data_IF_664102712591
#
_entry.id   IF_664102712591
#
_cell.length_a   1.000
_cell.length_b   1.000
_cell.length_c   1.000
_cell.angle_alpha   90.00
_cell.angle_beta   90.00
_cell.angle_gamma   90.00
#
_symmetry.space_group_name_H-M   'P 1'
#
loop_
_entity.id
_entity.type
_entity.pdbx_description
1 polymer ?
#
# COMPACT_ATOMS: atom_id res chain seq x y z
N UNK A 1 -17.87 0.82 5.78
CA UNK A 1 -16.85 1.17 6.81
C UNK A 1 -17.20 -0.04 8.29
N UNK A 2 -16.70 -0.55 8.30
CA UNK A 2 -16.66 -1.56 9.78
C UNK A 2 -16.89 -0.69 11.12
N UNK A 3 -17.49 -1.13 11.90
CA UNK A 3 -17.94 -0.61 13.14
C UNK A 3 -17.21 -1.36 14.53
N UNK A 4 -16.22 -0.38 15.30
CA UNK A 4 -15.95 -1.51 16.69
C UNK A 4 -17.20 -2.07 17.51
N UNK A 5 -17.14 -2.92 17.62
CA UNK A 5 -17.61 -3.92 19.11
C UNK A 5 -16.77 -4.31 19.79
N UNK A 6 -16.02 -4.05 19.70
CA UNK A 6 -15.02 -4.02 21.17
C UNK A 6 -13.87 -5.60 21.09
N UNK A 7 -14.26 -6.20 19.98
CA UNK A 7 -13.82 -7.27 19.90
C UNK A 7 -12.20 -7.38 18.98
N UNK A 8 -11.17 -7.22 19.65
CA UNK A 8 -9.99 -6.91 18.88
C UNK A 8 -9.41 -7.91 18.35
N UNK A 9 -10.34 -9.17 18.21
CA UNK A 9 -9.39 -10.71 17.44
C UNK A 9 -10.14 -10.52 16.63
N UNK A 10 -11.60 -10.31 16.16
CA UNK A 10 -12.04 -10.00 14.95
C UNK A 10 -11.51 -9.06 13.76
N UNK A 11 -11.07 -7.42 14.78
CA UNK A 11 -10.85 -6.54 14.55
C UNK A 11 -9.33 -7.01 13.46
N UNK A 12 -8.93 -7.94 14.37
CA UNK A 12 -7.19 -8.09 13.79
C UNK A 12 -7.80 -8.98 12.58
N UNK A 13 -8.83 -9.92 12.33
CA UNK A 13 -9.21 -10.70 11.16
C UNK A 13 -9.42 -10.11 9.92
N UNK A 14 -10.64 -8.60 10.36
CA UNK A 14 -10.20 -7.88 9.49
C UNK A 14 -8.95 -7.31 8.80
N UNK A 15 -8.33 -6.67 9.32
CA UNK A 15 -6.71 -6.39 9.12
C UNK A 15 -6.11 -7.06 8.43
N UNK A 16 -6.26 -8.60 8.90
CA UNK A 16 -5.34 -9.39 7.80
C UNK A 16 -6.15 -9.68 6.20
N UNK A 17 -7.18 -9.86 6.41
CA UNK A 17 -8.13 -10.04 5.09
C UNK A 17 -7.61 -8.43 4.12
N UNK A 18 -8.18 -7.52 4.76
CA UNK A 18 -8.01 -6.16 3.90
C UNK A 18 -6.57 -5.97 4.07
N UNK A 19 -5.54 -6.26 4.21
CA UNK A 19 -4.03 -6.24 3.75
C UNK A 19 -3.97 -7.04 2.41
N UNK A 20 -4.73 -8.75 2.86
CA UNK A 20 -4.25 -9.41 1.78
C UNK A 20 -4.77 -8.43 0.07
N UNK A 21 -6.32 -8.16 0.19
CA UNK A 21 -6.75 -7.71 -0.75
C UNK A 21 -5.83 -6.41 -1.33
N UNK A 22 -5.62 -5.78 -0.09
CA UNK A 22 -4.52 -3.94 -1.05
C UNK A 22 -3.34 -4.99 -1.21
N UNK A 23 -2.74 -5.89 -0.84
CA UNK A 23 -1.27 -6.58 -1.62
C UNK A 23 -1.61 -7.19 -3.08
N UNK A 24 -2.76 -7.55 -3.21
CA UNK A 24 -3.34 -8.22 -4.36
C UNK A 24 -3.18 -6.51 -5.55
N UNK A 25 -4.12 -6.00 -4.80
CA UNK A 25 -4.05 -4.71 -5.62
C UNK A 25 -2.92 -3.84 -6.10
N UNK A 26 -1.60 -4.28 -5.23
CA UNK A 26 -0.66 -3.20 -5.39
C UNK A 26 0.09 -4.51 -6.38
N UNK A 27 0.22 -5.75 -6.73
CA UNK A 27 0.39 -6.85 -7.00
C UNK A 27 -0.01 -6.89 -8.75
N UNK A 28 -0.97 -6.45 -8.67
CA UNK A 28 -2.24 -6.32 -10.38
C UNK A 28 -1.27 -5.08 -10.74
N UNK A 29 -1.09 -3.51 -9.95
CA UNK A 29 -0.81 -2.27 -10.25
C UNK A 29 1.03 -2.04 -10.78
N UNK A 30 1.88 -3.10 -9.84
CA UNK A 30 3.25 -3.53 -10.02
C UNK A 30 3.17 -4.17 -11.32
N UNK A 31 2.40 -5.42 -11.54
CA UNK A 31 2.69 -6.18 -13.04
C UNK A 31 2.37 -5.58 -14.29
N UNK A 32 1.40 -4.16 -14.42
CA UNK A 32 1.15 -2.93 -15.12
C UNK A 32 2.90 -2.08 -15.49
N UNK A 33 3.20 -2.05 -14.32
CA UNK A 33 4.22 -0.70 -14.48
C UNK A 33 5.57 -2.14 -14.91
N UNK A 34 5.82 -3.13 -14.48
CA UNK A 34 6.88 -3.69 -15.06
C UNK A 34 6.95 -4.12 -16.39
N UNK A 35 5.67 -3.98 -17.33
CA UNK A 35 5.23 -4.00 -19.03
C UNK A 35 5.99 -2.56 -19.32
N UNK A 36 6.28 -1.51 -18.84
CA UNK A 36 7.41 -0.58 -19.81
C UNK A 36 8.21 0.18 -18.64
N UNK A 37 8.53 -0.58 -17.68
CA UNK A 37 9.15 -0.07 -16.56
C UNK A 37 10.02 -1.62 -15.74
N UNK A 38 10.75 -2.19 -16.65
CA UNK A 38 11.71 -4.18 -16.66
C UNK A 38 12.28 -3.96 -15.36
N UNK A 39 13.53 -2.38 -14.64
CA UNK A 39 13.48 -2.68 -13.79
C UNK A 39 12.84 -3.02 -12.85
N UNK A 40 11.97 -2.77 -12.82
CA UNK A 40 11.08 -3.80 -11.54
C UNK A 40 11.23 -5.00 -11.14
N UNK A 41 11.28 -5.47 -12.25
CA UNK A 41 11.55 -7.02 -11.91
C UNK A 41 12.03 -8.08 -11.48
N UNK A 42 13.51 -7.23 -10.56
CA UNK A 42 14.40 -7.40 -9.63
C UNK A 42 13.53 -7.40 -8.45
N UNK A 43 12.39 -6.01 -8.29
CA UNK A 43 11.80 -6.47 -6.99
C UNK A 43 10.65 -6.89 -6.66
N UNK A 44 10.53 -7.40 -7.45
CA UNK A 44 8.72 -8.64 -7.74
C UNK A 44 8.62 -9.47 -6.63
N UNK A 45 9.77 -10.26 -5.85
CA UNK A 45 9.52 -10.97 -4.88
C UNK A 45 10.09 -9.94 -3.69
N UNK A 46 9.93 -8.90 -3.54
CA UNK A 46 9.63 -7.66 -2.38
C UNK A 46 8.60 -7.87 -1.45
N UNK A 47 8.79 -8.06 -0.33
CA UNK A 47 7.20 -7.36 0.60
C UNK A 47 6.56 -6.31 0.55
N UNK A 48 5.34 -6.34 0.22
CA UNK A 48 4.81 -4.86 0.23
C UNK A 48 5.32 -3.86 0.45
N UNK A 49 5.56 -3.32 1.64
CA UNK A 49 6.34 -2.28 1.84
C UNK A 49 7.18 -1.68 0.74
N UNK A 50 8.06 -2.59 0.48
CA UNK A 50 9.62 -2.52 0.13
C UNK A 50 8.54 -2.07 -1.99
N UNK A 51 7.56 -3.53 -2.25
CA UNK A 51 7.18 -2.80 -3.28
C UNK A 51 6.47 -1.35 -3.55
N UNK A 52 5.72 -0.93 -2.50
CA UNK A 52 5.17 0.60 -2.72
C UNK A 52 6.30 1.31 -2.93
N UNK A 53 7.44 1.25 -2.38
CA UNK A 53 8.49 2.27 -2.10
C UNK A 53 9.36 2.22 -3.83
N UNK A 54 9.68 1.03 -4.17
CA UNK A 54 9.87 0.96 -5.46
C UNK A 54 9.36 1.42 -6.61
N UNK A 55 8.10 0.93 -6.48
CA UNK A 55 7.03 1.32 -7.55
C UNK A 55 6.44 3.09 -7.50
N UNK A 56 6.91 3.23 -6.47
CA UNK A 56 6.76 4.77 -6.54
C UNK A 56 7.39 5.55 -6.93
N UNK A 57 9.24 4.91 -6.51
CA UNK A 57 10.50 5.74 -7.31
C UNK A 57 10.45 5.37 -8.83
N UNK A 58 10.46 4.63 -9.23
CA UNK A 58 10.24 4.42 -10.51
C UNK A 58 9.20 4.95 -11.20
N UNK A 59 7.93 4.31 -11.07
CA UNK A 59 7.46 5.54 -11.80
C UNK A 59 7.62 7.18 -11.51
N UNK A 60 7.66 7.44 -10.48
CA UNK A 60 8.19 9.21 -10.41
C UNK A 60 9.00 9.21 -11.57
N UNK A 61 10.01 8.32 -11.92
CA UNK A 61 11.20 8.75 -13.23
C UNK A 61 10.52 8.65 -14.25
N UNK A 62 9.57 7.51 -14.59
CA UNK A 62 9.35 7.30 -15.52
C UNK A 62 8.09 8.59 -16.21
N UNK A 63 7.25 9.26 -14.93
CA UNK A 63 6.48 10.18 -15.09
C UNK A 63 7.30 11.70 -15.35
N UNK A 64 8.38 11.54 -14.99
CA UNK A 64 9.42 12.85 -15.08
C UNK A 64 10.01 13.15 -16.82
N UNK A 65 10.19 11.55 -17.39
CA UNK A 65 10.87 11.31 -18.79
C UNK A 65 9.03 11.45 -19.93
N UNK A 66 8.31 10.77 -19.14
CA UNK A 66 7.32 10.62 -20.55
C UNK A 66 6.99 11.98 -21.07
N UNK A 67 6.00 11.78 -22.38
CA UNK A 67 5.67 12.80 -22.89
C UNK A 67 4.70 13.61 -22.58
N UNK A 68 4.07 15.49 -22.50
CA UNK A 68 3.08 15.82 -21.67
C UNK A 68 1.83 15.11 -22.25
N UNK A 69 0.51 14.69 -21.68
CA UNK A 69 -0.45 14.66 -21.76
C UNK A 69 -1.60 15.30 -20.60
N UNK A 70 -3.12 15.39 -20.53
CA UNK A 70 -3.83 16.18 -20.42
C UNK A 70 -3.91 15.99 -18.47
N UNK A 71 -3.72 14.97 -18.29
CA UNK A 71 -4.11 14.64 -17.15
C UNK A 71 -2.52 14.11 -16.39
N UNK A 72 -0.99 14.56 -16.61
CA UNK A 72 0.25 13.98 -16.07
C UNK A 72 0.42 14.84 -15.26
N UNK A 73 0.06 16.08 -15.28
CA UNK A 73 0.07 16.99 -13.98
C UNK A 73 -0.58 16.59 -12.90
N UNK A 74 -1.85 16.16 -12.59
CA UNK A 74 -2.45 15.57 -11.60
C UNK A 74 -2.56 14.21 -11.07
N UNK A 75 -2.30 13.38 -12.36
CA UNK A 75 -1.48 11.66 -12.15
C UNK A 75 -0.42 11.82 -11.37
N UNK A 76 0.65 12.32 -11.43
CA UNK A 76 2.00 12.22 -10.76
C UNK A 76 1.55 12.52 -9.02
N UNK A 77 1.39 13.20 -8.33
CA UNK A 77 1.35 13.82 -7.39
C UNK A 77 0.23 12.62 -6.71
N UNK A 78 -0.57 12.22 -7.45
CA UNK A 78 -1.85 11.50 -6.76
C UNK A 78 -0.87 10.18 -6.50
N UNK A 79 -0.54 9.76 -7.71
CA UNK A 79 0.04 8.16 -7.55
C UNK A 79 1.55 8.26 -6.38
N UNK A 80 2.19 9.37 -6.09
CA UNK A 80 2.77 9.34 -5.49
C UNK A 80 2.58 9.37 -3.69
N UNK A 81 1.39 10.16 -3.69
CA UNK A 81 0.70 10.19 -2.08
C UNK A 81 0.67 8.90 -2.10
N UNK A 82 -0.77 7.82 -2.73
CA UNK A 82 -1.03 7.04 -2.88
C UNK A 82 -0.51 5.90 -2.35
N UNK A 83 0.82 5.95 -3.16
CA UNK A 83 1.89 4.59 -2.77
C UNK A 83 2.68 4.68 -1.47
N UNK A 84 2.68 6.56 -0.93
CA UNK A 84 3.27 6.56 -0.41
C UNK A 84 2.88 6.65 0.87
N UNK A 85 1.48 6.37 1.11
CA UNK A 85 0.45 6.15 2.38
C UNK A 85 0.34 4.33 2.21
N UNK A 86 0.28 4.20 0.90
CA UNK A 86 0.29 2.57 0.97
C UNK A 86 1.34 1.99 2.12
N UNK A 87 2.63 2.46 1.80
CA UNK A 87 3.52 2.26 2.77
C UNK A 87 3.35 2.49 4.33
N UNK A 88 3.16 3.41 5.06
CA UNK A 88 2.60 4.11 5.74
C UNK A 88 1.43 2.72 6.23
N UNK A 89 0.40 2.25 5.96
CA UNK A 89 -0.90 1.54 6.29
C UNK A 89 -0.10 0.21 6.30
N UNK A 90 0.73 0.07 5.19
CA UNK A 90 1.78 -1.17 6.09
C UNK A 90 2.93 -1.17 6.73
N UNK A 91 3.44 -0.26 7.38
CA UNK A 91 4.01 -0.21 8.77
C UNK A 91 3.04 -0.54 9.75
N UNK A 92 2.35 0.27 9.69
CA UNK A 92 1.44 0.21 10.56
C UNK A 92 0.57 -1.12 11.08
N UNK A 93 0.09 -2.50 10.33
CA UNK A 93 -0.44 -2.91 9.79
C UNK A 93 0.51 -4.08 10.62
N UNK A 94 1.93 -3.84 9.86
CA UNK A 94 2.97 -4.92 10.37
C UNK A 94 3.03 -4.46 11.62
N UNK A 95 3.00 -3.76 12.31
CA UNK A 95 3.22 -3.68 13.88
C UNK A 95 2.26 -4.48 15.06
N UNK A 96 1.03 -4.26 14.09
CA UNK A 96 0.02 -4.69 15.04
C UNK A 96 0.00 -6.10 14.49
N UNK A 97 -0.20 -7.09 13.27
CA UNK A 97 -0.47 -8.44 12.73
C UNK A 97 1.10 -9.07 13.55
N UNK A 98 2.52 -8.42 13.09
CA UNK A 98 3.56 -9.10 14.08
C UNK A 98 3.78 -9.30 15.61
N UNK A 99 3.14 -8.34 15.99
CA UNK A 99 3.16 -8.55 17.87
C UNK A 99 2.14 -9.49 18.21
N UNK A 100 2.46 -9.87 19.52
CA UNK A 100 1.26 -10.51 20.45
C UNK A 100 0.88 -9.24 21.54
N UNK A 101 -0.42 -9.75 21.36
CA UNK A 101 -1.80 -8.81 21.88
C UNK A 101 -1.82 -9.88 23.36
N UNK A 102 -2.36 -9.36 24.09
CA UNK A 102 -2.65 -9.96 25.35
C UNK A 102 -3.28 -8.99 26.06
N UNK A 103 -4.19 -9.66 27.29
CA UNK A 103 -5.16 -8.78 28.56
C UNK A 103 -3.74 -9.06 29.70
N UNK A 104 -3.68 -7.93 30.43
CA UNK A 104 -3.21 -7.88 31.34
C UNK A 104 -4.38 -7.74 32.36
N UNK A 105 -4.01 -8.74 33.93
CA UNK A 105 -4.87 -8.39 34.63
C UNK A 105 -5.55 -7.49 35.05
N UNK A 106 -5.29 -6.05 34.77
CA UNK A 106 -5.59 -4.43 34.95
C UNK A 106 -6.94 -4.42 33.89
N UNK A 107 -7.43 -5.26 33.15
CA UNK A 107 -8.08 -5.54 32.30
C UNK A 107 -7.50 -4.26 31.22
N UNK A 108 -6.34 -4.10 31.15
CA UNK A 108 -5.76 -3.44 29.57
C UNK A 108 -5.25 -4.36 29.23
N UNK A 109 -5.24 -4.23 27.22
CA UNK A 109 -5.18 -4.73 25.82
C UNK A 109 -3.91 -4.17 25.88
N UNK A 110 -2.61 -5.14 25.75
CA UNK A 110 -1.27 -4.53 25.29
C UNK A 110 -0.92 -5.40 23.96
N UNK A 111 -0.03 -4.58 23.35
CA UNK A 111 0.36 -5.01 21.69
C UNK A 111 2.26 -5.02 22.24
N UNK A 112 2.51 -6.28 22.71
CA UNK A 112 4.32 -6.04 22.57
C UNK A 112 4.72 -6.43 21.18
N UNK A 113 5.53 -5.44 20.68
CA UNK A 113 6.29 -6.23 19.90
C UNK A 113 8.00 -6.56 20.05
N UNK A 114 8.22 -7.65 19.60
CA UNK A 114 9.20 -7.97 19.95
C UNK A 114 10.50 -7.79 19.54
N UNK A 115 10.57 -7.57 18.17
CA UNK A 115 11.62 -6.96 17.45
C UNK A 115 12.06 -5.69 17.80
N UNK A 116 11.30 -4.91 18.45
CA UNK A 116 11.67 -3.48 18.54
C UNK A 116 11.53 -3.41 20.20
N UNK A 117 11.54 -4.44 20.85
CA UNK A 117 11.36 -4.57 22.54
C UNK A 117 10.25 -3.45 23.41
N UNK A 118 9.09 -3.44 22.55
CA UNK A 118 8.23 -2.10 22.67
C UNK A 118 6.86 -2.78 23.02
N UNK A 119 6.57 -2.01 24.49
CA UNK A 119 4.82 -2.50 24.74
C UNK A 119 4.24 -0.99 24.57
N UNK A 120 2.75 -1.51 24.12
CA UNK A 120 1.92 0.20 24.36
C UNK A 120 0.54 -0.70 24.12
N UNK A 121 -0.62 -0.07 24.47
CA UNK A 121 -2.09 -0.11 24.96
C UNK A 121 -2.19 0.03 23.21
N UNK A 122 -3.07 -1.08 23.28
CA UNK A 122 -4.06 -1.16 22.11
C UNK A 122 -5.40 -1.64 22.54
N UNK A 123 -6.29 -0.99 21.18
CA UNK A 123 -7.65 -0.98 21.72
C UNK A 123 -8.23 -1.60 20.43
N UNK A 124 -9.17 -1.97 20.16
CA UNK A 124 -10.41 -2.93 19.17
C UNK A 124 -10.37 -1.88 18.31
N UNK A 125 -11.00 -0.92 18.54
CA UNK A 125 -11.11 0.85 17.88
C UNK A 125 -9.82 1.34 16.88
N UNK A 126 -8.90 1.14 17.54
CA UNK A 126 -7.51 1.43 16.84
C UNK A 126 -7.09 0.29 15.44
N UNK A 127 -7.91 -1.05 15.39
CA UNK A 127 -7.78 -1.80 14.74
C UNK A 127 -8.43 -1.92 13.74
N UNK A 128 -9.64 -1.72 14.08
CA UNK A 128 -10.78 -1.49 13.13
C UNK A 128 -11.12 -0.57 12.28
N UNK A 129 -10.18 0.95 12.93
CA UNK A 129 -9.84 2.37 12.17
C UNK A 129 -8.54 1.75 11.25
N UNK A 130 -7.91 0.88 11.55
CA UNK A 130 -6.55 0.25 11.07
C UNK A 130 -7.36 -0.28 9.74
N UNK A 131 -7.76 -0.92 9.87
CA UNK A 131 -8.47 -1.74 8.81
C UNK A 131 -9.50 -0.93 7.85
N UNK A 132 -10.10 -0.38 8.30
CA UNK A 132 -10.99 0.56 7.38
C UNK A 132 -10.08 1.63 6.69
N UNK A 133 -8.64 2.27 7.37
CA UNK A 133 -7.79 2.99 6.35
C UNK A 133 -7.38 1.76 5.27
N UNK A 134 -7.21 0.90 5.51
CA UNK A 134 -6.41 -0.34 4.09
C UNK A 134 -7.28 0.03 3.12
N UNK A 135 -9.10 -0.81 4.04
CA UNK A 135 -10.26 -1.01 3.08
C UNK A 135 -10.17 0.33 1.85
N UNK A 136 -9.85 1.69 2.21
CA UNK A 136 -10.27 2.72 1.87
C UNK A 136 -9.24 3.10 0.25
N UNK A 137 -8.29 2.48 0.98
CA UNK A 137 -6.29 2.25 0.21
C UNK A 137 -6.66 1.56 -1.01
N UNK A 138 -7.49 0.26 -0.65
CA UNK A 138 -7.63 -0.54 -1.92
C UNK A 138 -8.31 -0.28 -2.75
N UNK A 139 -9.72 0.82 -2.91
CA UNK A 139 -10.13 1.39 -4.23
C UNK A 139 -9.01 2.51 -4.62
N UNK A 140 -8.25 3.38 -3.42
CA UNK A 140 -7.59 4.40 -4.14
C UNK A 140 -6.49 3.45 -5.07
N UNK A 141 -6.35 2.53 -4.84
CA UNK A 141 -4.88 1.63 -5.42
C UNK A 141 -5.34 1.34 -6.94
N UNK A 142 -6.69 0.90 -6.44
CA UNK A 142 -7.46 0.26 -7.66
C UNK A 142 -7.45 1.22 -8.87
N UNK A 143 -7.81 2.36 -8.38
CA UNK A 143 -7.70 3.67 -9.53
C UNK A 143 -6.64 4.35 -10.12
N UNK A 144 -5.22 3.89 -9.79
CA UNK A 144 -4.06 4.40 -9.99
C UNK A 144 -3.79 2.75 -11.22
N UNK A 145 -4.25 2.39 -11.51
CA UNK A 145 -4.22 1.44 -12.77
C UNK A 145 -4.70 1.96 -13.64
N UNK A 146 -5.86 2.85 -14.00
CA UNK A 146 -5.92 4.06 -14.72
C UNK A 146 -4.77 4.99 -15.37
N UNK A 147 -4.32 5.63 -14.42
CA UNK A 147 -3.05 6.39 -14.32
C UNK A 147 -2.15 5.89 -14.91
N UNK A 148 -1.48 4.91 -14.20
CA UNK A 148 -0.56 3.84 -14.58
C UNK A 148 -0.39 3.36 -16.51
N UNK A 149 -1.63 2.81 -16.37
CA UNK A 149 -1.85 2.54 -18.09
C UNK A 149 -1.95 3.97 -19.01
N UNK A 150 -2.01 5.10 -18.43
CA UNK A 150 -1.68 6.15 -19.79
C UNK A 150 -0.73 6.49 -19.52
N UNK A 151 0.40 6.72 -18.32
CA UNK A 151 1.24 6.78 -18.55
C UNK A 151 2.68 5.97 -19.55
N UNK A 152 1.67 4.43 -19.15
CA UNK A 152 2.39 3.52 -20.08
C UNK A 152 2.14 3.35 -21.62
N UNK A 153 1.01 3.91 -22.16
CA UNK A 153 1.09 4.84 -23.66
C UNK A 153 1.57 5.65 -24.01
N UNK A 154 2.31 6.80 -22.87
CA UNK A 154 2.83 7.94 -22.81
C UNK A 154 3.74 7.55 -23.55
N UNK A 155 4.43 6.43 -22.56
CA UNK A 155 6.02 6.12 -23.02
C UNK A 155 6.06 5.41 -24.18
N UNK A 156 5.20 4.42 -24.27
CA UNK A 156 5.13 3.51 -26.05
C UNK A 156 5.70 4.78 -26.71
N UNK A 157 4.42 5.92 -26.97
CA UNK A 157 4.96 6.91 -27.79
C UNK A 157 6.67 7.17 -28.32
N UNK A 158 6.96 7.51 -26.80
CA UNK A 158 7.93 7.96 -26.88
C UNK A 158 8.81 6.84 -27.43
N UNK A 159 8.95 5.59 -27.32
CA UNK A 159 9.97 4.24 -27.97
C UNK A 159 9.43 4.14 -29.77
N UNK A 160 8.40 4.34 -29.82
CA UNK A 160 8.06 4.37 -31.43
C UNK A 160 8.29 5.39 -32.15
N UNK A 161 8.70 6.45 -31.53
CA UNK A 161 9.06 7.80 -32.22
C UNK A 161 10.95 7.82 -32.70
N UNK A 162 11.41 6.95 -32.20
CA UNK A 162 12.56 6.51 -32.26
C UNK A 162 13.36 5.52 -33.46
N UNK A 163 12.38 4.92 -33.82
CA UNK A 163 12.47 3.78 -35.06
C UNK A 163 12.05 4.45 -35.91
#
# INVERSE_FOLDING_TARGET
MLKDDGDIIKACGFLAIYSGNLEDELDELYGIAISFCPELVDYAHLRFTDKARHLRKTLGQAYKIAPDYAQKADEEPRVRTILKHCKTVADSRNEVIHSSIYAETNGRTVLKNNRLSTTRDISSAEVYDLANEIWGMHGAVYGLRFAVMRLKLAMERLGGAQT
#
